data_IF_216773117224
#
_entry.id   IF_216773117224
#
_cell.length_a   1.000
_cell.length_b   1.000
_cell.length_c   1.000
_cell.angle_alpha   90.00
_cell.angle_beta   90.00
_cell.angle_gamma   90.00
#
_symmetry.space_group_name_H-M   'P 1'
#
loop_
_entity.id
_entity.type
_entity.pdbx_description
1 polymer ?
#
# COMPACT_ATOMS: atom_id res chain seq x y z
N UNK A 1 -12.20 -49.77 -10.77
CA UNK A 1 -12.59 -48.55 -10.00
C UNK A 1 -11.39 -47.66 -8.96
N UNK A 2 -11.38 -46.66 -9.83
CA UNK A 2 -9.82 -46.02 -9.36
C UNK A 2 -10.76 -44.87 -8.59
N UNK A 3 -10.53 -44.93 -6.74
CA UNK A 3 -11.29 -43.80 -5.95
C UNK A 3 -11.09 -42.62 -6.28
N UNK A 4 -11.29 -41.32 -7.13
CA UNK A 4 -10.89 -39.88 -7.36
C UNK A 4 -10.64 -38.94 -5.55
N UNK A 5 -9.53 -39.40 -4.99
CA UNK A 5 -9.65 -38.59 -3.89
C UNK A 5 -9.77 -36.79 -4.22
N UNK A 6 -11.17 -36.63 -3.70
CA UNK A 6 -11.21 -34.78 -4.18
C UNK A 6 -10.21 -34.47 -2.78
N UNK A 7 -9.63 -33.12 -2.57
CA UNK A 7 -8.75 -32.91 -2.20
C UNK A 7 -9.63 -31.73 -1.64
N UNK A 8 -9.73 -31.71 0.39
CA UNK A 8 -10.88 -30.73 0.79
C UNK A 8 -10.21 -29.42 0.17
N UNK A 9 -11.57 -28.77 -0.11
CA UNK A 9 -11.28 -27.47 -0.56
C UNK A 9 -11.07 -26.57 0.41
N UNK A 10 -9.85 -25.61 0.79
CA UNK A 10 -9.63 -25.05 1.52
C UNK A 10 -10.76 -24.00 2.33
N UNK A 11 -10.86 -24.06 3.62
CA UNK A 11 -11.81 -22.97 4.03
C UNK A 11 -11.31 -22.07 3.93
N UNK A 12 -12.07 -20.79 3.68
CA UNK A 12 -11.39 -19.47 2.94
C UNK A 12 -11.02 -18.97 5.08
N UNK A 13 -9.55 -18.86 4.44
CA UNK A 13 -8.67 -18.03 5.67
C UNK A 13 -9.26 -17.34 6.37
N UNK A 14 -9.72 -17.02 7.56
CA UNK A 14 -10.79 -16.24 8.23
C UNK A 14 -9.92 -15.55 9.25
N UNK A 15 -8.94 -15.47 9.32
CA UNK A 15 -8.21 -14.26 9.84
C UNK A 15 -8.12 -13.19 9.44
N UNK A 16 -8.53 -12.29 10.56
CA UNK A 16 -9.05 -11.02 10.58
C UNK A 16 -8.02 -9.89 9.66
N UNK A 17 -8.24 -9.45 8.98
CA UNK A 17 -7.63 -8.22 8.21
C UNK A 17 -8.31 -6.89 8.31
N UNK A 18 -7.02 -5.89 8.61
CA UNK A 18 -7.61 -4.61 8.70
C UNK A 18 -7.48 -3.66 6.79
N UNK A 19 -8.27 -2.94 6.64
CA UNK A 19 -7.90 -2.44 5.38
C UNK A 19 -8.10 -0.52 5.81
N UNK A 20 -6.90 -0.30 5.74
CA UNK A 20 -6.70 1.07 6.30
C UNK A 20 -7.15 2.13 4.76
N UNK A 21 -8.36 2.84 5.06
CA UNK A 21 -8.52 4.17 3.81
C UNK A 21 -8.49 5.53 4.12
N UNK A 22 -7.60 6.16 3.90
CA UNK A 22 -7.00 7.54 4.34
C UNK A 22 -7.95 8.40 3.56
N UNK A 23 -8.83 8.93 4.08
CA UNK A 23 -9.86 9.97 3.88
C UNK A 23 -10.14 11.12 3.83
N UNK A 24 -10.34 11.89 3.06
CA UNK A 24 -10.31 13.49 2.84
C UNK A 24 -11.23 13.96 1.55
N UNK A 25 -12.42 13.86 2.38
CA UNK A 25 -13.63 14.78 0.99
C UNK A 25 -13.93 13.64 -0.21
N UNK A 26 -14.16 12.55 0.38
CA UNK A 26 -14.66 11.13 -0.78
C UNK A 26 -16.14 10.38 -0.30
N UNK A 27 -16.88 11.65 0.32
CA UNK A 27 -17.90 10.86 0.61
C UNK A 27 -18.85 10.04 -0.95
N UNK A 28 -18.65 10.89 -2.03
CA UNK A 28 -18.90 9.91 -2.87
C UNK A 28 -18.34 8.32 -3.41
N UNK A 29 -17.06 8.28 -3.23
CA UNK A 29 -16.32 6.91 -3.51
C UNK A 29 -16.88 5.84 -3.00
N UNK A 30 -17.20 6.49 -1.35
CA UNK A 30 -16.76 5.87 -0.05
C UNK A 30 -18.07 4.41 -0.56
N UNK A 31 -19.07 4.36 -0.42
CA UNK A 31 -20.22 3.43 -1.19
C UNK A 31 -19.33 2.34 -2.06
N UNK A 32 -18.67 2.46 -3.31
CA UNK A 32 -18.26 2.02 -4.08
C UNK A 32 -16.86 1.52 -3.62
N UNK A 33 -16.17 1.93 -2.39
CA UNK A 33 -15.37 1.05 -2.35
C UNK A 33 -15.38 -0.16 -0.67
N UNK A 34 -16.31 0.53 -0.20
CA UNK A 34 -16.79 -0.09 1.31
C UNK A 34 -17.00 -1.39 0.85
N UNK A 35 -18.25 -1.46 -0.38
CA UNK A 35 -18.94 -2.35 -1.14
C UNK A 35 -18.30 -3.58 -1.92
N UNK A 36 -16.78 -3.15 -1.98
CA UNK A 36 -15.61 -4.11 -2.21
C UNK A 36 -14.57 -4.51 -1.47
N UNK A 37 -14.74 -4.34 -0.20
CA UNK A 37 -13.89 -4.73 1.10
C UNK A 37 -14.02 -6.21 1.05
N UNK A 38 -13.43 -7.16 0.98
CA UNK A 38 -13.76 -8.54 1.18
C UNK A 38 -14.52 -9.20 2.23
N UNK A 39 -15.38 -10.14 2.42
CA UNK A 39 -16.15 -10.11 3.74
C UNK A 39 -15.43 -10.78 4.69
N UNK A 40 -15.41 -10.44 5.76
CA UNK A 40 -14.49 -10.97 6.81
C UNK A 40 -13.66 -9.66 7.20
N UNK A 41 -13.57 -8.78 5.94
CA UNK A 41 -12.06 -7.86 6.60
C UNK A 41 -13.18 -6.23 7.09
N UNK A 42 -11.96 -6.19 8.04
CA UNK A 42 -12.43 -4.88 8.69
C UNK A 42 -11.99 -3.63 7.88
N UNK A 43 -12.78 -2.40 7.65
CA UNK A 43 -12.27 -1.38 6.91
C UNK A 43 -12.67 -0.26 8.17
N UNK A 44 -11.18 0.51 8.14
CA UNK A 44 -10.68 1.42 8.91
C UNK A 44 -10.34 2.77 8.01
N UNK A 45 -11.71 3.96 8.00
CA UNK A 45 -11.68 4.75 7.05
C UNK A 45 -10.84 6.02 8.14
N UNK A 46 -10.28 6.60 7.81
CA UNK A 46 -9.35 7.61 8.38
C UNK A 46 -9.60 9.10 7.67
N UNK A 47 -10.90 9.35 8.89
CA UNK A 47 -11.08 10.74 8.57
C UNK A 47 -9.99 11.59 8.96
N UNK A 48 -9.60 12.58 7.73
CA UNK A 48 -8.42 13.62 7.89
C UNK A 48 -8.82 14.82 7.73
N UNK A 49 -10.07 15.06 8.59
CA UNK A 49 -10.86 16.48 8.53
C UNK A 49 -11.70 16.56 7.28
N UNK A 50 -12.52 15.57 6.82
CA UNK A 50 -13.71 16.06 6.01
C UNK A 50 -14.25 16.75 6.56
N UNK A 51 -15.40 17.78 5.09
CA UNK A 51 -16.11 18.47 5.41
C UNK A 51 -17.57 18.00 4.40
N UNK A 52 -17.48 17.16 3.66
CA UNK A 52 -18.24 16.95 2.93
C UNK A 52 -19.35 15.34 3.21
N UNK A 53 -19.50 15.42 4.47
CA UNK A 53 -20.31 13.67 5.27
C UNK A 53 -19.53 12.58 4.89
N UNK A 54 -18.11 12.60 4.64
CA UNK A 54 -17.52 11.39 4.85
C UNK A 54 -17.53 10.36 5.58
N UNK A 55 -17.13 11.21 7.25
CA UNK A 55 -17.32 10.36 8.30
C UNK A 55 -18.48 9.85 8.44
N UNK A 56 -19.31 10.33 8.27
CA UNK A 56 -20.89 10.07 8.69
C UNK A 56 -21.28 8.96 7.75
N UNK A 57 -21.12 9.05 6.26
CA UNK A 57 -21.15 8.13 5.42
C UNK A 57 -20.75 7.09 5.54
N UNK A 58 -19.25 6.91 5.90
CA UNK A 58 -18.58 5.79 6.36
C UNK A 58 -19.23 4.92 7.47
N UNK A 59 -19.54 5.65 8.41
CA UNK A 59 -20.32 5.21 9.48
C UNK A 59 -21.55 4.13 9.57
N UNK A 60 -22.49 5.19 8.41
CA UNK A 60 -23.69 4.29 8.04
C UNK A 60 -23.42 3.37 7.11
N UNK A 61 -22.64 2.81 5.96
CA UNK A 61 -21.91 2.12 5.55
C UNK A 61 -21.29 1.08 6.35
N UNK A 62 -21.15 1.17 7.78
CA UNK A 62 -20.17 -0.51 8.42
C UNK A 62 -18.97 0.09 9.03
N UNK A 63 -18.50 1.20 8.42
CA UNK A 63 -17.25 1.12 8.34
C UNK A 63 -16.41 1.31 9.62
N UNK A 64 -15.52 1.08 9.91
CA UNK A 64 -15.07 1.92 11.78
C UNK A 64 -14.00 3.12 11.46
N UNK A 65 -14.53 4.08 11.76
CA UNK A 65 -14.31 5.63 11.58
C UNK A 65 -13.40 5.84 13.02
N UNK A 66 -11.84 6.15 12.52
CA UNK A 66 -10.97 6.81 13.09
C UNK A 66 -10.37 8.33 12.23
N UNK A 67 -10.73 9.22 13.65
CA UNK A 67 -10.39 10.83 13.64
C UNK A 67 -8.78 11.05 13.21
N UNK A 68 -8.66 11.58 12.57
CA UNK A 68 -6.96 11.85 12.34
C UNK A 68 -6.94 13.48 12.29
N UNK A 69 -6.53 14.32 13.24
CA UNK A 69 -7.22 15.73 13.40
C UNK A 69 -5.63 16.32 12.37
N UNK A 70 -4.28 15.76 12.40
CA UNK A 70 -3.13 16.01 11.97
C UNK A 70 -3.08 15.88 10.44
N UNK A 71 -3.21 17.21 9.31
CA UNK A 71 -3.81 16.89 7.66
C UNK A 71 -2.39 16.08 7.24
N UNK A 72 -2.49 15.31 6.40
CA UNK A 72 -1.41 14.54 5.57
C UNK A 72 -1.75 13.21 5.53
N UNK A 73 -1.26 12.91 4.20
CA UNK A 73 -1.82 11.20 3.97
C UNK A 73 -0.87 10.49 4.61
N UNK A 74 0.28 10.69 4.77
CA UNK A 74 0.96 10.13 5.93
C UNK A 74 0.64 9.96 7.46
N UNK A 75 -0.05 10.68 7.83
CA UNK A 75 -0.76 11.05 9.26
C UNK A 75 -2.30 10.42 9.13
N UNK A 76 -2.65 9.78 8.39
CA UNK A 76 -4.23 9.22 7.95
C UNK A 76 -3.62 7.83 8.22
N UNK A 77 -2.91 7.31 7.40
CA UNK A 77 -2.13 5.98 7.43
C UNK A 77 -1.14 5.49 8.29
N UNK A 78 -1.14 6.42 9.30
CA UNK A 78 -0.11 6.00 10.24
C UNK A 78 -1.36 6.14 11.91
N UNK A 79 -2.26 6.49 11.62
CA UNK A 79 -3.45 6.70 12.75
C UNK A 79 -4.24 5.26 12.55
N UNK A 80 -4.48 5.19 10.94
CA UNK A 80 -5.17 3.77 11.13
C UNK A 80 -4.53 2.49 11.04
N UNK A 81 -3.14 2.78 10.90
CA UNK A 81 -1.94 1.47 11.28
C UNK A 81 -1.99 1.11 12.82
N UNK A 82 -1.88 2.18 13.74
CA UNK A 82 -2.30 2.48 15.51
C UNK A 82 -3.52 2.02 15.44
N UNK A 83 -4.82 2.46 15.10
CA UNK A 83 -5.52 1.65 15.30
C UNK A 83 -6.02 0.10 14.75
N UNK A 84 -5.26 -0.15 13.96
CA UNK A 84 -5.51 -1.69 13.64
C UNK A 84 -5.12 -3.07 14.56
N UNK A 85 -5.97 -3.91 14.20
CA UNK A 85 -5.84 -4.73 15.59
C UNK A 85 -5.20 -6.53 14.64
N UNK A 86 -5.91 -6.07 13.47
CA UNK A 86 -5.46 -7.78 12.78
C UNK A 86 -4.28 -8.18 12.88
N UNK A 87 -3.54 -8.90 12.32
CA UNK A 87 -1.94 -9.19 11.91
C UNK A 87 -1.76 -8.81 10.97
N UNK A 88 -2.77 -8.45 9.75
CA UNK A 88 -2.52 -8.09 8.23
C UNK A 88 -2.96 -7.02 8.41
N UNK A 89 -2.14 -6.31 7.82
CA UNK A 89 -2.61 -4.57 7.90
C UNK A 89 -2.74 -3.83 6.03
N UNK A 90 -3.78 -3.73 5.66
CA UNK A 90 -3.84 -3.44 3.94
C UNK A 90 -3.97 -1.93 3.73
N UNK A 91 -3.48 -1.00 2.71
CA UNK A 91 -3.66 0.16 3.03
C UNK A 91 -4.18 0.57 1.14
N UNK A 92 -5.51 1.30 0.90
CA UNK A 92 -6.04 1.31 -0.40
C UNK A 92 -6.56 2.85 -0.63
N UNK A 93 -6.70 3.56 -1.50
CA UNK A 93 -6.71 4.94 -1.42
C UNK A 93 -8.56 4.71 -1.37
N UNK A 94 -9.23 5.84 -0.94
CA UNK A 94 -10.96 5.73 -0.83
C UNK A 94 -11.62 6.54 -2.25
N UNK A 95 -10.53 6.65 -2.87
CA UNK A 95 -11.20 7.52 -4.13
C UNK A 95 -11.84 6.89 -5.48
N UNK A 96 -12.13 5.61 -5.22
CA UNK A 96 -12.21 4.35 -5.97
C UNK A 96 -11.55 4.13 -7.16
N UNK A 97 -10.17 4.77 -7.24
CA UNK A 97 -9.06 4.14 -8.06
C UNK A 97 -8.78 3.00 -8.49
N UNK A 98 -9.12 2.06 -7.10
CA UNK A 98 -8.58 1.35 -6.85
C UNK A 98 -9.30 0.31 -6.29
N UNK A 99 -9.87 -0.94 -7.00
CA UNK A 99 -10.71 -2.00 -5.94
C UNK A 99 -9.95 -2.49 -4.92
N UNK A 100 -10.47 -2.36 -4.16
CA UNK A 100 -10.06 -3.15 -2.61
C UNK A 100 -10.07 -4.56 -2.76
N UNK A 101 -11.08 -5.49 -3.58
CA UNK A 101 -10.63 -7.03 -3.51
C UNK A 101 -9.55 -7.22 -4.28
N UNK A 102 -8.75 -6.48 -4.73
CA UNK A 102 -7.46 -6.91 -5.35
C UNK A 102 -6.52 -7.27 -4.54
N UNK A 103 -6.49 -6.74 -3.04
CA UNK A 103 -5.91 -6.82 -1.90
C UNK A 103 -5.92 -8.61 -1.92
N UNK A 104 -6.98 -9.37 -2.05
CA UNK A 104 -6.92 -10.94 -1.35
C UNK A 104 -5.68 -11.17 -2.17
N UNK A 105 -5.21 -11.51 -2.79
CA UNK A 105 -4.10 -12.17 -3.15
C UNK A 105 -2.66 -12.12 -2.49
N UNK A 106 -3.09 -10.37 -2.29
CA UNK A 106 -1.89 -9.85 -1.58
C UNK A 106 -1.51 -10.11 -0.11
N UNK A 107 -2.64 -10.34 0.63
CA UNK A 107 -2.90 -11.14 1.83
C UNK A 107 -2.51 -12.39 1.87
N UNK A 108 -2.90 -13.02 1.11
CA UNK A 108 -2.47 -14.89 0.72
C UNK A 108 -1.00 -14.44 0.34
N UNK A 109 -0.35 -13.56 -0.21
CA UNK A 109 1.31 -13.87 -0.24
C UNK A 109 2.06 -13.56 1.05
N UNK A 110 1.64 -12.51 1.98
CA UNK A 110 2.00 -11.98 2.78
C UNK A 110 1.88 -13.39 4.42
N UNK A 111 0.66 -14.08 3.89
CA UNK A 111 0.88 -14.88 4.99
C UNK A 111 1.15 -16.23 4.73
N UNK A 112 1.49 -16.81 3.40
CA UNK A 112 2.08 -17.81 2.89
C UNK A 112 3.55 -17.63 3.17
N UNK A 113 4.08 -16.46 3.51
CA UNK A 113 5.36 -15.80 3.83
C UNK A 113 6.09 -15.43 2.36
N UNK A 114 5.79 -15.46 1.57
CA UNK A 114 6.23 -15.33 0.26
C UNK A 114 6.66 -13.87 -0.12
N UNK A 115 5.72 -13.49 0.49
CA UNK A 115 6.60 -11.39 0.55
C UNK A 115 6.13 -10.93 2.02
N UNK A 116 6.86 -10.30 2.43
CA UNK A 116 6.88 -9.36 4.26
C UNK A 116 6.07 -8.29 3.74
N UNK A 117 6.29 -7.46 2.05
CA UNK A 117 5.37 -6.11 2.06
C UNK A 117 5.27 -6.26 0.29
N UNK A 118 3.86 -6.40 0.09
CA UNK A 118 3.13 -6.53 -1.21
C UNK A 118 2.15 -5.50 -1.83
N UNK A 119 2.83 -5.13 -2.88
CA UNK A 119 2.47 -3.52 -3.40
C UNK A 119 1.96 -3.81 -4.88
N UNK A 120 0.81 -2.82 -5.21
CA UNK A 120 0.18 -2.78 -6.58
C UNK A 120 0.79 -1.44 -7.40
N UNK A 121 1.18 -2.65 -8.21
CA UNK A 121 1.67 -1.61 -9.52
C UNK A 121 0.62 -0.65 -10.33
N UNK A 122 0.02 0.13 -10.66
CA UNK A 122 -0.62 0.81 -11.31
C UNK A 122 -0.42 0.28 -12.91
N UNK A 123 -1.85 0.05 -13.75
CA UNK A 123 -1.85 -0.31 -14.87
C UNK A 123 -3.53 0.79 -15.14
N UNK A 124 -3.04 2.24 -15.48
CA UNK A 124 -4.24 2.80 -16.16
C UNK A 124 -5.14 2.08 -17.13
N UNK A 125 -6.54 2.24 -16.33
CA UNK A 125 -7.25 1.81 -17.39
C UNK A 125 -8.50 3.27 -17.92
N UNK A 126 -7.88 2.88 -19.18
CA UNK A 126 -9.14 4.44 -19.71
C UNK A 126 -8.28 5.71 -19.76
N UNK A 127 -8.78 6.77 -20.27
CA UNK A 127 -8.06 8.17 -21.17
C UNK A 127 -8.23 8.83 -19.55
N UNK A 128 -7.40 9.35 -19.15
CA UNK A 128 -7.42 10.12 -18.24
C UNK A 128 -7.28 9.60 -16.75
N UNK A 129 -7.23 8.55 -16.44
CA UNK A 129 -6.82 7.40 -15.40
C UNK A 129 -5.63 7.71 -14.90
N UNK A 130 -4.36 8.15 -15.52
CA UNK A 130 -3.46 8.75 -15.22
C UNK A 130 -2.72 9.49 -16.31
N UNK A 131 -2.51 11.22 -15.76
CA UNK A 131 -1.39 12.05 -16.41
C UNK A 131 -0.23 11.64 -16.63
N UNK A 132 0.05 12.45 -17.89
CA UNK A 132 1.22 11.90 -18.21
C UNK A 132 3.04 12.43 -17.32
N UNK A 133 2.59 13.66 -17.16
CA UNK A 133 3.71 14.04 -15.98
C UNK A 133 3.33 13.43 -15.07
N UNK A 134 2.49 12.62 -14.18
CA UNK A 134 2.26 12.42 -12.88
C UNK A 134 2.81 10.57 -13.30
N UNK A 135 2.87 10.41 -14.62
CA UNK A 135 3.69 8.87 -14.55
C UNK A 135 5.40 9.19 -14.94
N UNK A 136 5.80 10.18 -15.44
CA UNK A 136 6.68 10.29 -15.75
C UNK A 136 7.72 10.72 -14.39
N UNK A 137 6.95 11.57 -13.28
CA UNK A 137 7.42 11.88 -11.94
C UNK A 137 7.18 10.32 -10.79
N UNK A 138 6.36 9.51 -11.12
CA UNK A 138 6.94 8.43 -11.13
C UNK A 138 7.69 7.12 -11.27
N UNK A 139 8.26 7.21 -12.41
CA UNK A 139 9.15 6.83 -13.12
C UNK A 139 10.55 7.39 -12.85
N UNK A 140 10.75 8.22 -12.49
CA UNK A 140 11.79 8.86 -11.74
C UNK A 140 12.10 8.57 -10.59
N UNK A 141 10.89 8.72 -9.54
CA UNK A 141 10.78 8.28 -8.23
C UNK A 141 11.40 6.45 -8.24
N UNK A 142 10.67 5.73 -8.90
CA UNK A 142 11.17 4.37 -8.96
C UNK A 142 12.85 4.17 -9.70
N UNK A 143 13.46 4.86 -10.57
CA UNK A 143 14.69 4.85 -11.13
C UNK A 143 15.29 5.64 -9.63
N UNK A 144 14.78 6.51 -8.43
CA UNK A 144 16.01 6.62 -7.76
C UNK A 144 15.77 5.94 -6.28
N UNK A 145 14.42 5.29 -6.11
CA UNK A 145 14.24 4.19 -4.88
C UNK A 145 15.50 3.06 -5.47
N UNK A 146 15.11 2.33 -6.56
CA UNK A 146 15.99 1.35 -7.27
C UNK A 146 17.09 1.70 -6.66
N UNK A 147 17.48 2.84 -7.19
CA UNK A 147 19.81 3.22 -6.75
C UNK A 147 19.47 3.12 -5.56
N UNK A 148 18.39 3.84 -4.36
CA UNK A 148 18.86 3.94 -2.79
C UNK A 148 18.81 2.52 -2.14
N UNK A 149 17.78 1.23 -3.34
CA UNK A 149 17.35 0.34 -2.31
C UNK A 149 18.02 -1.17 -2.81
N UNK A 150 17.95 -0.85 -4.42
CA UNK A 150 18.08 -2.01 -5.35
C UNK A 150 17.16 -2.85 -5.45
N UNK A 151 15.92 -2.40 -5.18
CA UNK A 151 14.32 -3.02 -5.38
C UNK A 151 14.02 -2.49 -6.82
N UNK A 152 13.82 -3.49 -7.57
CA UNK A 152 13.17 -3.66 -8.89
C UNK A 152 11.71 -3.43 -8.84
N UNK A 153 11.02 -1.96 -7.94
CA UNK A 153 9.97 -1.54 -8.28
C UNK A 153 9.77 -0.68 -9.22
N UNK A 154 8.15 -0.77 -10.41
CA UNK A 154 7.90 0.08 -10.95
C UNK A 154 6.81 1.26 -10.73
N UNK A 155 6.18 1.26 -9.80
CA UNK A 155 5.47 2.19 -9.09
C UNK A 155 5.31 2.28 -7.87
N UNK A 156 5.46 3.25 -6.72
CA UNK A 156 5.24 3.47 -5.31
C UNK A 156 3.69 3.29 -5.51
N UNK A 157 2.91 2.46 -5.99
CA UNK A 157 1.63 2.42 -5.83
C UNK A 157 0.77 2.67 -4.15
N UNK A 158 -0.54 2.85 -4.39
CA UNK A 158 -1.33 3.12 -2.63
C UNK A 158 -1.85 1.50 -2.10
N UNK A 159 -2.24 0.65 -3.12
CA UNK A 159 -2.59 -0.47 -2.77
C UNK A 159 -1.36 -1.75 -2.32
N UNK A 160 -1.87 -2.03 -1.01
CA UNK A 160 -0.47 -2.48 -0.24
C UNK A 160 -1.06 -3.72 1.16
N UNK A 161 -0.81 -4.56 1.43
CA UNK A 161 -0.59 -5.38 2.36
C UNK A 161 1.03 -5.82 2.98
N UNK A 162 1.19 -5.96 4.22
CA UNK A 162 2.27 -6.15 5.30
C UNK A 162 1.38 -7.39 6.53
N UNK A 163 2.52 -7.80 7.26
CA UNK A 163 2.15 -7.89 8.59
C UNK A 163 2.28 -6.33 9.63
N UNK A 164 1.10 -6.18 10.36
CA UNK A 164 0.90 -5.72 11.26
C UNK A 164 2.37 -5.21 12.21
N UNK A 165 2.84 -6.25 12.52
CA UNK A 165 3.74 -6.23 13.86
C UNK A 165 4.99 -5.66 12.69
N UNK A 166 5.49 -6.00 11.09
CA UNK A 166 6.36 -5.65 10.57
C UNK A 166 6.44 -4.09 10.43
N UNK A 167 5.28 -3.39 9.32
CA UNK A 167 4.93 -2.40 9.78
C UNK A 167 5.26 -1.26 10.71
N UNK A 168 4.85 -1.59 11.90
CA UNK A 168 5.51 -1.02 13.27
C UNK A 168 6.77 -0.93 13.32
N UNK A 169 7.62 -1.86 13.45
CA UNK A 169 8.95 -2.26 13.43
C UNK A 169 9.76 -1.29 12.73
N UNK A 170 9.03 -0.88 11.56
CA UNK A 170 9.84 0.52 10.29
C UNK A 170 9.87 1.74 11.07
N UNK A 171 9.29 2.07 12.16
CA UNK A 171 8.97 3.12 12.87
C UNK A 171 9.09 3.96 12.17
N UNK A 172 7.71 4.39 10.94
CA UNK A 172 7.71 4.82 9.75
C UNK A 172 7.10 6.55 11.04
N UNK A 173 8.11 7.47 10.34
CA UNK A 173 7.98 9.08 10.92
C UNK A 173 7.20 10.01 9.61
N UNK A 174 7.51 9.91 8.56
CA UNK A 174 7.11 10.67 7.73
C UNK A 174 5.12 10.83 7.88
N UNK A 175 4.58 11.82 7.95
CA UNK A 175 3.32 12.17 8.26
C UNK A 175 2.41 12.84 6.99
N UNK A 176 3.39 13.11 5.57
CA UNK A 176 2.77 13.55 4.52
C UNK A 176 2.89 12.73 3.77
N UNK A 177 3.65 13.10 2.76
CA UNK A 177 3.48 12.66 0.99
C UNK A 177 4.29 11.52 0.77
N UNK A 178 5.51 11.48 1.68
CA UNK A 178 6.90 11.04 1.87
C UNK A 178 6.41 9.34 2.64
N UNK A 179 5.66 8.99 3.42
CA UNK A 179 4.92 8.23 4.11
C UNK A 179 4.72 6.72 3.04
N UNK A 180 4.42 6.87 2.02
CA UNK A 180 4.33 5.64 1.84
C UNK A 180 5.82 5.23 1.08
N UNK A 181 6.56 6.38 0.56
CA UNK A 181 8.12 5.67 -0.25
C UNK A 181 8.83 5.55 1.02
N UNK A 182 8.88 6.27 2.44
CA UNK A 182 9.82 5.92 3.38
C UNK A 182 9.05 4.33 3.84
N UNK A 183 7.76 3.79 3.79
CA UNK A 183 7.38 2.49 4.12
C UNK A 183 8.40 1.53 3.26
N UNK A 184 8.60 1.66 2.13
CA UNK A 184 9.32 0.80 0.77
C UNK A 184 10.65 1.30 1.24
N UNK A 185 11.69 2.21 1.45
CA UNK A 185 12.82 2.46 1.81
C UNK A 185 13.46 1.47 2.99
N UNK A 186 12.63 1.78 4.09
CA UNK A 186 12.69 1.60 5.53
C UNK A 186 12.35 -0.54 5.56
N UNK A 187 11.49 -0.66 4.48
CA UNK A 187 11.46 -2.54 4.43
C UNK A 187 12.24 -2.76 3.39
N UNK A 188 12.90 -1.62 2.75
CA UNK A 188 14.42 -2.86 2.12
C UNK A 188 15.53 -2.92 3.41
N UNK A 189 15.80 -1.43 3.86
CA UNK A 189 16.84 -1.29 4.80
C UNK A 189 16.36 -2.30 5.62
N UNK A 190 15.40 -2.53 6.00
CA UNK A 190 15.37 -4.02 7.00
C UNK A 190 15.13 -5.17 6.46
N UNK A 191 15.51 -5.25 5.34
CA UNK A 191 16.04 -6.74 4.74
C UNK A 191 14.46 -7.45 4.21
N UNK A 192 13.21 -6.76 4.27
CA UNK A 192 12.01 -7.62 4.15
C UNK A 192 11.86 -7.92 2.16
N UNK A 193 11.28 -8.57 2.58
CA UNK A 193 10.85 -9.27 0.73
C UNK A 193 9.74 -8.30 0.11
N UNK A 194 10.35 -7.19 -0.71
CA UNK A 194 8.89 -6.61 -1.40
C UNK A 194 8.83 -6.99 -2.57
N UNK A 195 7.69 -7.29 -2.75
CA UNK A 195 6.54 -7.86 -4.06
C UNK A 195 5.83 -7.06 -4.70
N UNK A 196 6.01 -7.11 -5.50
CA UNK A 196 4.71 -5.73 -6.75
C UNK A 196 4.03 -6.89 -8.19
N UNK A 197 2.85 -6.36 -7.80
CA UNK A 197 2.10 -7.09 -9.08
C UNK A 197 1.45 -5.64 -9.74
N UNK A 198 0.32 -6.10 -11.03
CA UNK A 198 0.05 -5.28 -11.86
C UNK A 198 -1.62 -5.25 -11.04
N UNK A 199 -1.96 -3.97 -11.52
CA UNK A 199 -3.44 -3.81 -10.51
C UNK A 199 -3.94 -2.87 -11.44
N UNK A 200 -5.32 -2.59 -11.90
CA UNK A 200 -5.95 -2.41 -12.66
C UNK A 200 -6.06 -0.73 -12.07
N UNK A 201 -5.88 0.41 -12.29
CA UNK A 201 -5.88 2.01 -11.79
C UNK A 201 -7.25 2.71 -13.01
N UNK A 202 -8.36 3.04 -12.27
CA UNK A 202 -9.23 3.30 -12.37
C UNK A 202 -9.10 5.31 -12.51
N UNK A 203 -10.25 6.09 -12.80
CA UNK A 203 -10.21 6.86 -13.33
C UNK A 203 -10.66 7.31 -11.61
N UNK A 204 -10.66 8.40 -10.69
CA UNK A 204 -11.26 8.26 -9.73
C UNK A 204 -12.29 9.17 -9.39
N UNK A 205 -12.81 9.41 -8.63
CA UNK A 205 -14.34 9.59 -8.56
C UNK A 205 -13.42 11.10 -7.59
N UNK A 206 -14.14 12.21 -7.93
CA UNK A 206 -13.40 13.62 -7.42
C UNK A 206 -11.55 14.39 -7.68
N UNK A 207 -11.72 15.03 -7.02
CA UNK A 207 -10.18 16.05 -7.73
C UNK A 207 -9.13 14.96 -6.45
N UNK A 208 -7.57 15.74 -7.11
CA UNK A 208 -6.48 14.96 -6.61
C UNK A 208 -6.69 15.77 -4.94
N UNK A 209 -6.02 15.60 -4.41
CA UNK A 209 -5.87 16.31 -2.91
C UNK A 209 -4.61 16.46 -2.87
N UNK A 210 -3.33 15.45 -3.15
CA UNK A 210 -2.26 16.13 -2.97
C UNK A 210 -1.21 16.44 -4.34
N UNK A 211 -1.83 16.27 -5.37
CA UNK A 211 -1.03 16.56 -6.52
C UNK A 211 -1.93 17.69 -7.87
N UNK A 212 -2.99 18.05 -7.30
CA UNK A 212 -4.18 19.20 -7.63
C UNK A 212 -3.61 20.30 -7.59
N UNK A 213 -2.53 20.98 -7.11
CA UNK A 213 -1.78 22.40 -7.39
C UNK A 213 -0.03 21.68 -7.38
N UNK A 214 0.47 23.21 -8.09
CA UNK A 214 1.29 23.08 -8.14
C UNK A 214 2.53 23.08 -6.43
N UNK A 215 2.00 23.66 -5.80
CA UNK A 215 2.55 23.68 -4.30
C UNK A 215 2.51 22.39 -4.13
N UNK A 216 1.40 21.47 -4.09
CA UNK A 216 1.17 20.23 -3.77
C UNK A 216 2.36 19.41 -4.17
N UNK A 217 2.15 19.42 -5.03
CA UNK A 217 3.23 18.52 -5.92
C UNK A 217 4.97 19.24 -5.54
N UNK A 218 4.87 20.03 -5.95
CA UNK A 218 6.62 20.37 -4.56
C UNK A 218 6.82 20.03 -3.58
N UNK A 219 5.62 20.18 -2.70
CA UNK A 219 5.78 19.49 -1.45
C UNK A 219 6.15 18.36 -1.18
N UNK A 220 5.29 17.34 -2.00
CA UNK A 220 5.72 15.90 -2.26
C UNK A 220 6.93 15.53 -2.91
N UNK A 221 7.50 16.18 -3.75
CA UNK A 221 8.79 15.85 -3.95
C UNK A 221 9.80 16.16 -3.19
N UNK A 222 9.92 17.50 -2.37
CA UNK A 222 10.70 17.60 -1.29
C UNK A 222 10.68 16.36 -0.39
N UNK A 223 9.09 16.45 0.29
CA UNK A 223 9.11 15.09 1.29
C UNK A 223 9.89 13.73 0.76
N UNK A 224 8.83 13.76 -1.03
CA UNK A 224 10.11 12.16 -1.16
C UNK A 224 11.89 12.42 -1.23
N UNK A 225 12.47 13.92 -1.41
CA UNK A 225 13.68 13.95 -1.63
C UNK A 225 14.31 13.24 0.05
N UNK A 226 13.62 14.03 0.97
CA UNK A 226 13.95 13.82 2.39
C UNK A 226 14.10 12.64 2.84
N UNK A 227 12.99 11.69 2.38
CA UNK A 227 12.42 10.57 2.66
C UNK A 227 14.19 9.06 2.00
N UNK A 228 14.23 10.07 0.78
CA UNK A 228 15.59 9.01 0.00
C UNK A 228 16.87 9.60 0.96
N UNK A 229 16.91 10.48 1.75
CA UNK A 229 18.11 11.12 2.00
C UNK A 229 18.43 10.41 3.42
N UNK A 230 16.69 9.84 3.73
CA UNK A 230 17.57 8.80 5.15
C UNK A 230 18.51 8.21 5.14
N UNK A 231 19.53 8.53 6.34
CA UNK A 231 20.25 7.08 6.18
C UNK A 231 19.56 5.70 6.84
N UNK A 232 20.37 4.69 6.22
CA UNK A 232 19.74 3.46 6.26
C UNK A 232 19.39 3.18 7.82
N UNK A 233 18.12 2.79 8.52
CA UNK A 233 17.89 2.57 9.98
C UNK A 233 18.98 1.54 10.54
N UNK A 234 19.81 2.05 11.99
CA UNK A 234 20.73 1.19 12.55
C UNK A 234 20.21 0.04 12.85
N UNK A 235 20.64 -0.79 12.31
CA UNK A 235 20.56 -2.63 12.50
C UNK A 235 20.02 -3.03 11.29
N UNK A 236 20.26 -2.57 9.90
CA UNK A 236 19.62 -3.21 8.53
C UNK A 236 20.85 -3.63 8.27
N UNK A 237 20.81 -4.86 7.27
CA UNK A 237 22.25 -5.56 7.09
C UNK A 237 22.49 -5.23 5.70
N UNK A 238 23.56 -4.87 5.24
CA UNK A 238 24.11 -4.21 4.47
C UNK A 238 24.18 -4.76 2.95
N UNK A 239 23.18 -5.14 2.13
CA UNK A 239 22.97 -6.26 1.08
C UNK A 239 24.72 -5.81 -0.17
N UNK A 240 25.71 -6.54 0.70
CA UNK A 240 27.03 -6.82 0.02
C UNK A 240 27.05 -8.30 0.30
N UNK A 241 26.20 -9.13 -0.25
CA UNK A 241 26.47 -10.53 0.00
C UNK A 241 26.07 -10.79 -1.70
N UNK A 242 26.82 -11.23 -2.35
CA UNK A 242 27.46 -11.81 -3.75
C UNK A 242 26.71 -13.08 -3.51
N UNK A 243 25.92 -13.20 -4.39
CA UNK A 243 25.07 -14.48 -5.25
C UNK A 243 25.86 -15.14 -6.02
N UNK A 244 26.51 -16.12 -5.19
CA UNK A 244 26.75 -17.57 -5.82
C UNK A 244 25.65 -17.91 -6.39
N UNK A 245 25.96 -17.94 -7.75
CA UNK A 245 25.20 -19.26 -8.54
C UNK A 245 25.82 -20.60 -8.46
N UNK A 246 24.30 -21.38 -8.12
CA UNK A 246 25.00 -22.58 -8.42
C UNK A 246 25.46 -23.22 -9.09
N UNK A 247 26.54 -23.79 -9.21
CA UNK A 247 27.74 -24.25 -10.24
C UNK A 247 26.45 -25.40 -10.63
N UNK A 248 25.89 -26.16 -12.25
CA UNK A 248 25.40 -26.98 -12.65
C UNK A 248 26.51 -27.86 -12.71
N UNK A 249 26.08 -29.35 -12.03
CA UNK A 249 26.79 -30.75 -12.51
C UNK A 249 26.51 -30.89 -13.49
N UNK A 250 27.52 -31.04 -14.33
CA UNK A 250 27.31 -32.01 -15.63
C UNK A 250 28.12 -33.27 -14.98
N UNK A 251 27.82 -34.40 -14.99
CA UNK A 251 28.14 -35.32 -15.23
C UNK A 251 27.68 -36.72 -15.85
N UNK A 252 27.75 -37.25 -16.77
CA UNK A 252 27.05 -38.61 -17.13
C UNK A 252 25.89 -39.28 -17.38
#
# INVERSE_FOLDING_TARGET
MKAVTTSPATEPDTAPVDVVLPCLNEAEALPWVLARIPRGWRALVVDNGSTDGSAERARALGATVVREERRGFGAACHAGLMAATADIVCFCDCDASLDPSLLVPFVREVRDGEADLVLGRRRPQGRGAWPAHARAGNLALAGMLRRRTGLRLHDLGPLRAARRADLLALGLTDRRSGYPLQMVVRAADAGLRVAEHDVPYLPRTGASKVTGTWRGTWQAVRDMRRVLAEPPAPGGVSATGSFSAPQGANSL
#
